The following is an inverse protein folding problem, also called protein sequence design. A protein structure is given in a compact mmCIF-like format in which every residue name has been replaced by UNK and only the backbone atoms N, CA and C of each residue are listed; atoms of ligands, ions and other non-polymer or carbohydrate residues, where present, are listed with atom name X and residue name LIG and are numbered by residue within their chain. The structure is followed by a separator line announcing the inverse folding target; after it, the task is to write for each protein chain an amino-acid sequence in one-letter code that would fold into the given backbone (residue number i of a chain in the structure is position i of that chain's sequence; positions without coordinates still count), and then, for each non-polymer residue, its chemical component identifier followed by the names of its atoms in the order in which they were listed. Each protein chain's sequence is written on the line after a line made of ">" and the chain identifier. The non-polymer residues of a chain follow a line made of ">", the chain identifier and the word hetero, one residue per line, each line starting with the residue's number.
data_IF_595855416193
#
_entry.id   IF_595855416193
#
_cell.length_a   1.000
_cell.length_b   1.000
_cell.length_c   1.000
_cell.angle_alpha   90.00
_cell.angle_beta   90.00
_cell.angle_gamma   90.00
#
_symmetry.space_group_name_H-M   'P 1'
#
loop_
_entity.id
_entity.type
_entity.pdbx_description
1 polymer ?
#
# COMPACT_ATOMS: atom_id res chain seq x y z
N UNK A 1 -14.86 5.36 -19.27
CA UNK A 1 -14.77 5.01 -17.48
C UNK A 1 -13.88 6.03 -17.37
N UNK A 2 -13.92 7.29 -16.11
CA UNK A 2 -13.04 8.07 -15.78
C UNK A 2 -11.91 7.35 -14.21
N UNK A 3 -11.30 7.95 -14.26
CA UNK A 3 -9.97 6.96 -13.29
C UNK A 3 -11.03 6.84 -12.11
N UNK A 4 -12.27 7.80 -11.45
CA UNK A 4 -12.85 7.12 -10.39
C UNK A 4 -14.03 6.25 -10.69
N UNK A 5 -14.53 6.58 -11.38
CA UNK A 5 -15.02 5.24 -11.76
C UNK A 5 -14.85 3.82 -11.93
N UNK A 6 -13.14 3.67 -12.59
CA UNK A 6 -12.54 2.76 -12.57
C UNK A 6 -12.44 2.22 -11.17
N UNK A 7 -11.80 2.78 -10.31
CA UNK A 7 -11.30 2.12 -8.85
C UNK A 7 -12.69 1.88 -8.30
N UNK A 8 -13.38 2.77 -8.47
CA UNK A 8 -15.17 2.63 -7.57
C UNK A 8 -15.52 1.08 -8.04
N UNK A 9 -15.31 0.66 -9.34
CA UNK A 9 -16.07 -0.44 -9.77
C UNK A 9 -15.19 -1.74 -9.21
N UNK A 10 -13.87 -1.30 -9.91
CA UNK A 10 -12.82 -2.82 -9.80
C UNK A 10 -11.76 -2.94 -8.75
N UNK A 11 -12.12 -2.47 -7.51
CA UNK A 11 -11.92 -2.23 -6.20
C UNK A 11 -12.67 -3.01 -4.99
N UNK A 12 -14.19 -3.09 -5.59
CA UNK A 12 -15.41 -3.85 -4.72
C UNK A 12 -14.50 -4.93 -4.36
N UNK A 13 -14.81 -5.48 -3.32
CA UNK A 13 -14.85 -6.50 -2.24
C UNK A 13 -15.49 -7.60 -2.81
N UNK A 14 -15.29 -8.68 -3.64
CA UNK A 14 -15.83 -9.53 -4.23
C UNK A 14 -15.09 -10.99 -4.09
N UNK A 15 -15.53 -11.73 -3.28
CA UNK A 15 -14.47 -13.28 -2.54
C UNK A 15 -15.20 -14.52 -3.43
N UNK A 16 -14.36 -14.72 -4.52
CA UNK A 16 -15.00 -16.32 -5.40
C UNK A 16 -14.11 -16.79 -5.27
N UNK A 17 -12.59 -16.82 -4.35
CA UNK A 17 -11.91 -18.28 -4.16
C UNK A 17 -12.11 -18.55 -3.01
N UNK A 18 -11.40 -19.74 -3.04
CA UNK A 18 -11.50 -20.54 -1.47
C UNK A 18 -9.86 -19.99 -0.74
N UNK A 19 -9.25 -19.51 -1.31
CA UNK A 19 -8.36 -19.12 -1.28
C UNK A 19 -7.92 -17.95 0.42
N UNK A 20 -7.24 -18.60 1.23
CA UNK A 20 -7.14 -17.56 2.39
C UNK A 20 -6.34 -17.22 2.45
N UNK A 21 -5.71 -16.03 2.81
CA UNK A 21 -4.97 -14.59 3.19
C UNK A 21 -4.84 -13.89 4.22
N UNK A 22 -3.50 -14.27 4.91
CA UNK A 22 -3.30 -13.64 6.05
C UNK A 22 -2.74 -12.02 5.78
N UNK A 23 -3.03 -11.24 6.09
CA UNK A 23 -2.18 -9.95 5.89
C UNK A 23 -2.46 -9.85 7.59
N UNK A 24 -0.49 -9.58 7.17
CA UNK A 24 0.05 -8.64 8.98
C UNK A 24 -0.02 -7.67 9.11
N UNK A 25 0.20 -6.78 10.01
CA UNK A 25 0.29 -5.36 10.12
C UNK A 25 -0.42 -4.60 9.01
N UNK A 26 -1.81 -5.10 9.18
CA UNK A 26 -3.06 -5.12 8.13
C UNK A 26 -3.09 -3.33 7.70
N UNK A 27 -3.18 -2.57 8.55
CA UNK A 27 -3.21 -1.21 8.55
C UNK A 27 -4.52 -0.66 8.73
N UNK A 28 -5.12 -0.25 7.50
CA UNK A 28 -6.59 0.55 7.77
C UNK A 28 -7.05 -1.02 6.16
N UNK A 29 -6.33 -2.09 5.39
CA UNK A 29 -6.86 -2.55 4.81
C UNK A 29 -6.47 -2.15 2.95
N UNK A 30 -5.58 -1.55 2.92
CA UNK A 30 -5.33 -0.65 1.39
C UNK A 30 -4.74 -2.21 1.05
N UNK A 31 -3.87 -2.66 1.08
CA UNK A 31 -3.11 -4.56 0.68
C UNK A 31 -4.82 -5.44 0.60
N UNK A 32 -5.07 -6.07 1.59
CA UNK A 32 -6.09 -6.45 1.73
C UNK A 32 -7.32 -6.01 1.08
N UNK A 33 -7.39 -4.90 0.42
CA UNK A 33 -8.69 -4.19 -0.43
C UNK A 33 -8.46 -5.33 -1.92
N UNK A 34 -7.09 -4.54 -2.15
CA UNK A 34 -7.08 -4.90 -3.74
C UNK A 34 -6.95 -6.40 -3.84
N UNK A 35 -6.46 -7.45 -2.90
CA UNK A 35 -7.15 -8.90 -2.64
C UNK A 35 -8.31 -9.13 -2.43
N UNK A 36 -9.03 -8.50 -2.00
CA UNK A 36 -10.61 -8.60 -2.23
C UNK A 36 -11.07 -9.06 -3.38
N UNK A 37 -10.98 -7.75 -3.86
CA UNK A 37 -11.27 -7.41 -5.44
C UNK A 37 -10.92 -8.63 -6.43
N UNK A 38 -9.94 -8.89 -6.46
CA UNK A 38 -9.41 -9.84 -6.75
C UNK A 38 -9.89 -11.56 -6.34
N UNK A 39 -10.22 -11.59 -5.59
CA UNK A 39 -10.97 -12.63 -5.26
C UNK A 39 -11.25 -13.56 -4.26
N UNK A 40 -10.03 -12.94 -3.33
CA UNK A 40 -9.37 -13.62 -1.65
C UNK A 40 -10.24 -13.59 -0.73
N UNK A 41 -10.31 -14.47 -0.13
CA UNK A 41 -10.86 -14.27 1.62
C UNK A 41 -9.39 -13.54 2.25
N UNK A 42 -9.42 -12.39 2.83
CA UNK A 42 -8.68 -11.85 3.82
C UNK A 42 -9.06 -11.86 5.15
N UNK A 43 -7.71 -12.32 6.11
CA UNK A 43 -8.09 -12.10 7.83
C UNK A 43 -6.74 -11.22 7.88
N UNK A 44 -7.24 -9.79 8.59
CA UNK A 44 -6.15 -8.72 8.70
C UNK A 44 -5.68 -8.92 10.52
N UNK A 45 -4.27 -8.46 10.93
CA UNK A 45 -4.21 -8.10 12.25
C UNK A 45 -3.46 -6.98 12.18
N UNK A 46 -4.09 -5.78 13.32
CA UNK A 46 -3.56 -4.87 13.34
C UNK A 46 -3.42 -4.53 15.10
N UNK A 47 -2.82 -3.26 15.20
CA UNK A 47 -2.91 -3.18 16.54
C UNK A 47 -3.37 -1.87 16.98
N UNK A 48 -3.79 -1.07 15.93
CA UNK A 48 -4.02 0.65 15.74
C UNK A 48 -5.75 0.39 16.13
N UNK A 49 -6.54 0.19 16.66
CA UNK A 49 -7.94 0.28 17.05
C UNK A 49 -8.78 0.94 15.88
N UNK A 50 -8.07 2.23 15.44
CA UNK A 50 -8.54 3.49 14.06
C UNK A 50 -8.61 2.53 12.65
N UNK A 51 -7.52 1.30 12.38
CA UNK A 51 -7.28 1.22 11.45
C UNK A 51 -7.99 0.21 11.21
N UNK A 52 -8.12 -0.82 12.25
CA UNK A 52 -8.71 -2.07 12.25
C UNK A 52 -10.35 -1.93 12.09
N UNK A 53 -10.71 -0.86 12.67
CA UNK A 53 -11.73 -0.62 12.79
C UNK A 53 -12.49 -0.38 11.03
N UNK A 54 -11.41 0.89 10.65
CA UNK A 54 -11.19 0.92 8.90
C UNK A 54 -11.44 -0.61 8.13
N UNK A 55 -10.67 -0.83 8.27
CA UNK A 55 -10.62 -2.08 7.80
C UNK A 55 -12.19 -3.25 7.40
N UNK A 56 -12.63 -3.15 9.07
CA UNK A 56 -13.57 -3.79 9.04
C UNK A 56 -15.24 -3.56 8.91
N UNK A 57 -15.03 -2.04 8.32
CA UNK A 57 -16.28 -1.30 7.74
C UNK A 57 -16.24 -1.39 6.46
N UNK A 58 -15.04 -1.74 5.50
CA UNK A 58 -15.01 -1.75 4.25
C UNK A 58 -15.02 -3.18 3.26
N UNK A 59 -14.30 -4.11 4.11
CA UNK A 59 -13.70 -5.43 3.82
C UNK A 59 -14.56 -6.34 4.30
N UNK A 60 -14.26 -7.62 3.54
CA UNK A 60 -15.56 -8.75 3.68
C UNK A 60 -15.07 -9.49 4.88
N UNK A 61 -13.25 -9.33 4.67
CA UNK A 61 -12.67 -10.55 5.63
C UNK A 61 -12.69 -9.47 7.01
N UNK A 62 -12.43 -10.27 8.25
CA UNK A 62 -11.79 -10.01 9.40
C UNK A 62 -11.05 -9.36 9.67
N UNK A 63 -10.29 -8.09 10.63
CA UNK A 63 -9.21 -7.73 11.05
C UNK A 63 -9.57 -7.49 12.26
N UNK A 64 -8.50 -8.23 13.12
CA UNK A 64 -8.72 -8.51 14.64
C UNK A 64 -7.57 -7.33 15.16
N UNK A 65 -7.94 -6.85 16.08
CA UNK A 65 -7.32 -5.53 16.45
C UNK A 65 -6.85 -5.87 17.64
N UNK A 66 -5.48 -6.76 17.39
CA UNK A 66 -4.63 -7.31 18.27
C UNK A 66 -2.77 -7.14 18.05
N UNK A 67 -2.35 -7.07 18.83
CA UNK A 67 -0.79 -6.58 18.91
C UNK A 67 0.20 -8.29 19.10
N UNK A 68 0.97 -7.97 17.52
CA UNK A 68 1.51 -9.22 17.04
C UNK A 68 2.65 -9.15 18.17
N UNK A 69 3.21 -10.87 18.28
CA UNK A 69 4.86 -11.01 18.69
C UNK A 69 5.15 -12.53 18.44
N UNK A 70 6.09 -12.73 18.18
CA UNK A 70 6.71 -13.99 17.94
C UNK A 70 5.98 -15.29 18.73
N UNK A 71 5.72 -16.29 17.75
CA UNK A 71 4.67 -17.22 18.15
C UNK A 71 2.87 -16.89 19.11
N UNK A 72 2.90 -16.23 17.71
CA UNK A 72 1.61 -15.81 18.00
C UNK A 72 0.73 -16.99 17.58
N UNK A 73 -0.49 -17.43 17.95
CA UNK A 73 -1.67 -18.57 17.36
C UNK A 73 -2.97 -17.80 16.72
N UNK A 74 -2.58 -17.85 15.30
CA UNK A 74 -3.42 -17.57 14.64
C UNK A 74 -4.34 -18.57 14.51
N UNK A 75 -5.61 -18.06 14.54
CA UNK A 75 -6.87 -19.09 13.98
C UNK A 75 -6.67 -20.02 12.98
N UNK A 76 -7.05 -21.46 13.01
CA UNK A 76 -6.90 -21.97 11.31
C UNK A 76 -5.57 -21.65 11.07
N UNK A 77 -4.67 -22.12 11.54
CA UNK A 77 -3.41 -21.79 10.80
C UNK A 77 -3.43 -22.68 9.25
N UNK A 78 -3.45 -24.00 9.43
CA UNK A 78 -3.65 -24.62 8.80
C UNK A 78 -4.58 -24.49 6.96
N UNK A 79 -5.22 -23.76 7.19
CA UNK A 79 -5.96 -23.46 5.81
C UNK A 79 -5.66 -21.72 5.35
N UNK A 80 -4.72 -21.15 5.90
CA UNK A 80 -3.88 -20.33 5.47
C UNK A 80 -2.96 -20.49 4.23
N UNK A 81 -3.24 -20.17 2.84
CA UNK A 81 -2.94 -20.48 1.38
C UNK A 81 -1.54 -19.28 1.30
N UNK A 82 -2.08 -18.07 1.74
CA UNK A 82 -0.69 -16.84 1.47
C UNK A 82 -0.93 -16.16 2.51
N UNK A 83 0.62 -15.34 2.64
CA UNK A 83 1.02 -14.37 3.69
C UNK A 83 1.18 -13.33 2.81
N UNK A 84 0.01 -12.30 3.74
CA UNK A 84 0.74 -10.96 3.07
C UNK A 84 0.96 -9.97 4.01
N UNK A 85 1.78 -8.29 4.31
CA UNK A 85 2.15 -7.50 4.72
C UNK A 85 2.75 -6.26 5.26
N UNK A 86 2.47 -5.45 5.67
CA UNK A 86 3.47 -4.53 5.80
C UNK A 86 4.34 -4.27 7.28
N UNK A 87 5.29 -5.38 7.24
CA UNK A 87 6.25 -5.31 8.80
C UNK A 87 6.99 -3.85 8.95
N UNK A 88 6.59 -3.43 9.94
CA UNK A 88 7.23 -2.15 10.25
C UNK A 88 8.62 -2.41 10.24
N UNK A 89 9.79 -1.79 9.54
CA UNK A 89 10.72 -1.53 9.96
C UNK A 89 11.72 -0.16 10.45
N UNK A 90 10.92 0.15 11.54
CA UNK A 90 11.14 1.01 12.58
C UNK A 90 12.88 0.98 12.75
N UNK A 91 13.65 0.57 14.16
CA UNK A 91 14.88 0.58 14.12
C UNK A 91 15.69 1.43 13.28
N UNK A 92 15.43 1.20 12.03
CA UNK A 92 16.02 1.85 11.12
C UNK A 92 15.51 3.10 10.50
N UNK A 93 14.55 3.50 10.64
CA UNK A 93 14.05 4.83 10.24
C UNK A 93 14.44 5.82 10.92
N UNK A 94 14.93 6.54 9.54
CA UNK A 94 15.69 8.33 9.89
C UNK A 94 14.85 9.00 11.32
N UNK A 95 14.52 8.49 12.22
CA UNK A 95 13.59 9.22 13.56
C UNK A 95 13.37 8.31 14.51
N UNK A 96 13.92 7.08 14.62
CA UNK A 96 14.38 5.98 15.07
C UNK A 96 15.27 6.07 16.20
N UNK A 97 15.18 6.06 17.61
CA UNK A 97 16.61 5.19 18.29
C UNK A 97 16.98 3.89 18.18
N UNK A 98 18.40 4.04 17.12
CA UNK A 98 18.77 3.18 16.55
C UNK A 98 19.44 1.75 17.71
N UNK A 99 18.99 1.20 18.41
CA UNK A 99 18.47 -0.12 18.98
C UNK A 99 18.56 -1.61 18.22
N UNK A 100 18.50 -1.35 17.06
CA UNK A 100 19.22 -2.73 15.96
C UNK A 100 18.03 -3.72 16.30
N UNK A 101 18.04 -4.92 16.13
CA UNK A 101 17.51 -6.14 16.43
C UNK A 101 16.58 -6.48 17.75
N UNK A 102 16.64 -5.93 18.62
CA UNK A 102 16.20 -6.42 19.77
C UNK A 102 14.61 -4.80 19.65
N UNK A 103 14.70 -4.60 19.08
CA UNK A 103 13.12 -3.75 19.13
C UNK A 103 12.45 -3.82 18.92
N UNK A 104 11.35 -3.65 19.41
CA UNK A 104 10.01 -4.15 19.88
C UNK A 104 8.75 -3.78 18.90
N UNK A 105 9.62 -2.47 17.94
CA UNK A 105 8.79 -2.18 16.47
C UNK A 105 9.70 -2.83 15.65
N UNK A 106 9.96 -3.72 15.49
CA UNK A 106 10.50 -4.83 14.39
C UNK A 106 9.37 -5.39 14.25
N UNK A 107 8.72 -5.39 12.97
CA UNK A 107 7.54 -6.98 12.18
C UNK A 107 7.95 -7.56 11.91
N UNK A 108 9.53 -7.70 11.59
CA UNK A 108 10.05 -8.88 10.49
C UNK A 108 10.16 -10.00 11.27
N UNK A 109 10.51 -10.34 12.42
CA UNK A 109 11.15 -11.57 13.35
C UNK A 109 9.40 -11.97 13.63
N UNK A 110 8.29 -10.95 13.58
CA UNK A 110 7.06 -11.69 13.74
C UNK A 110 6.83 -12.26 12.25
N UNK A 111 6.63 -11.83 11.11
CA UNK A 111 6.34 -11.99 9.70
C UNK A 111 7.28 -13.43 9.32
N UNK A 112 8.74 -13.73 9.64
CA UNK A 112 9.60 -14.72 9.55
C UNK A 112 8.98 -15.74 10.28
N UNK A 113 8.36 -15.89 11.71
CA UNK A 113 7.75 -17.14 12.11
C UNK A 113 6.37 -16.94 11.91
N UNK A 114 5.89 -16.29 11.49
CA UNK A 114 4.30 -16.49 10.64
C UNK A 114 4.46 -17.63 9.58
N UNK A 115 5.43 -17.04 8.79
CA UNK A 115 5.71 -18.10 7.36
C UNK A 115 6.47 -19.39 8.03
N UNK A 116 7.43 -19.15 8.90
CA UNK A 116 8.09 -20.69 9.17
C UNK A 116 6.53 -21.49 10.02
N UNK A 117 5.50 -21.06 10.91
CA UNK A 117 4.58 -22.07 11.45
C UNK A 117 3.97 -21.92 10.38
N UNK A 118 3.12 -21.68 9.68
CA UNK A 118 1.97 -21.26 8.38
C UNK A 118 2.70 -22.65 7.09
N UNK A 119 3.62 -21.86 7.00
CA UNK A 119 4.11 -22.37 5.73
C UNK A 119 3.27 -22.41 4.26
N UNK A 120 2.93 -20.95 4.08
CA UNK A 120 2.23 -20.74 2.86
C UNK A 120 2.68 -21.10 1.89
N UNK A 121 1.77 -21.70 0.51
CA UNK A 121 2.71 -21.43 -0.66
C UNK A 121 2.88 -20.56 -1.54
N UNK A 122 2.74 -19.04 -1.14
CA UNK A 122 3.51 -18.15 -1.14
C UNK A 122 3.10 -17.03 0.09
N UNK A 123 4.21 -15.81 -0.21
CA UNK A 123 3.88 -14.84 1.07
C UNK A 123 4.72 -13.53 -0.40
N UNK A 124 3.52 -12.26 0.20
CA UNK A 124 4.64 -10.96 -0.20
C UNK A 124 4.44 -10.04 0.79
N UNK A 125 5.18 -8.93 1.08
CA UNK A 125 5.27 -7.67 2.06
C UNK A 125 6.26 -6.96 1.45
N UNK A 126 5.24 -6.23 1.95
CA UNK A 126 5.98 -4.08 1.14
C UNK A 126 6.90 -3.77 2.08
N UNK A 127 7.59 -2.83 1.91
CA UNK A 127 8.67 -1.94 2.89
C UNK A 127 8.57 -0.55 1.96
N UNK A 128 9.30 0.36 2.97
CA UNK A 128 9.78 1.06 2.30
C UNK A 128 11.02 1.07 1.17
N UNK A 129 11.58 1.86 -0.29
CA UNK A 129 12.56 1.71 -0.83
C UNK A 129 14.19 2.10 -0.21
N UNK A 130 14.11 2.89 1.31
CA UNK A 130 15.00 3.14 2.04
C UNK A 130 15.73 1.91 2.86
N UNK A 131 14.80 1.08 2.67
CA UNK A 131 15.65 -0.43 3.40
C UNK A 131 16.65 -0.84 2.24
N UNK A 132 16.78 -0.62 1.28
CA UNK A 132 18.00 -1.03 0.09
C UNK A 132 19.16 0.17 0.44
N UNK A 133 19.20 1.11 0.89
CA UNK A 133 19.92 2.41 1.57
C UNK A 133 21.55 1.58 2.80
N UNK A 134 21.28 2.16 3.51
CA UNK A 134 22.05 2.15 4.67
C UNK A 134 21.44 0.69 5.52
N UNK A 135 20.86 0.02 5.67
CA UNK A 135 19.92 -1.39 6.06
C UNK A 135 19.82 -2.18 5.37
N UNK A 136 20.17 -1.90 4.12
CA UNK A 136 20.20 -3.56 2.73
C UNK A 136 21.04 -4.45 3.91
N UNK A 137 21.89 -4.87 4.67
CA UNK A 137 22.36 -6.12 5.19
C UNK A 137 21.32 -6.61 6.03
N UNK A 138 20.29 -5.82 6.69
CA UNK A 138 19.59 -6.18 7.43
C UNK A 138 18.55 -7.26 6.49
N UNK A 139 18.05 -6.50 5.47
CA UNK A 139 16.70 -7.05 4.40
C UNK A 139 17.29 -8.37 4.07
N UNK A 140 18.91 -8.66 4.14
CA UNK A 140 19.56 -9.27 3.11
C UNK A 140 19.65 -10.63 3.95
N UNK A 141 19.78 -10.48 5.75
CA UNK A 141 19.33 -11.57 6.89
C UNK A 141 17.88 -11.82 6.51
N UNK A 142 17.12 -10.65 6.56
CA UNK A 142 15.73 -11.45 6.68
C UNK A 142 15.11 -12.58 5.50
N UNK A 143 15.89 -12.02 3.82
CA UNK A 143 15.40 -12.55 2.63
C UNK A 143 16.22 -14.06 3.05
N UNK A 144 17.21 -14.18 3.64
CA UNK A 144 18.27 -15.26 3.88
C UNK A 144 17.27 -16.23 5.15
N UNK A 145 16.97 -15.71 5.80
CA UNK A 145 16.02 -16.68 6.64
C UNK A 145 14.66 -17.18 6.25
N UNK A 146 14.07 -16.57 5.05
CA UNK A 146 12.93 -17.02 4.27
C UNK A 146 13.70 -17.57 2.84
N UNK A 147 14.56 -17.95 2.79
CA UNK A 147 15.18 -18.90 1.78
C UNK A 147 15.52 -20.49 2.78
N UNK A 148 16.17 -20.39 3.84
CA UNK A 148 15.62 -21.71 4.68
C UNK A 148 14.67 -22.44 4.85
N UNK A 149 13.72 -21.54 4.71
CA UNK A 149 12.49 -22.02 4.88
C UNK A 149 11.96 -22.70 3.43
N UNK A 150 12.81 -22.49 2.25
CA UNK A 150 12.79 -23.35 1.50
C UNK A 150 11.95 -22.46 0.30
N UNK A 151 12.03 -21.20 0.20
CA UNK A 151 11.33 -20.31 -0.20
C UNK A 151 12.52 -19.46 -1.93
N UNK A 152 11.81 -19.62 -2.93
CA UNK A 152 12.44 -18.78 -3.64
C UNK A 152 12.38 -17.44 -3.35
N UNK A 153 13.07 -16.59 -3.37
CA UNK A 153 12.49 -15.06 -2.91
C UNK A 153 13.30 -13.97 -3.21
N UNK A 154 12.01 -13.50 -4.02
CA UNK A 154 13.03 -11.90 -5.33
C UNK A 154 12.16 -10.84 -4.28
N UNK A 155 13.05 -9.64 -4.86
CA UNK A 155 12.50 -8.54 -4.40
C UNK A 155 12.20 -7.31 -5.50
N UNK A 156 11.75 -6.04 -6.05
CA UNK A 156 11.61 -5.26 -6.92
C UNK A 156 11.16 -4.10 -6.50
N UNK A 157 11.75 -3.04 -6.92
CA UNK A 157 11.23 -1.71 -6.10
C UNK A 157 9.99 -1.10 -7.15
N UNK A 158 8.86 -1.45 -6.89
CA UNK A 158 7.64 -0.93 -7.77
C UNK A 158 7.44 0.73 -7.61
N UNK A 159 6.95 1.52 -8.60
CA UNK A 159 6.52 2.72 -8.68
C UNK A 159 5.27 2.54 -8.75
N UNK A 160 4.44 2.74 -7.75
CA UNK A 160 2.51 2.99 -7.56
C UNK A 160 2.35 3.40 -9.53
N UNK A 161 2.88 4.06 -9.59
CA UNK A 161 2.72 5.21 -10.91
C UNK A 161 2.42 4.44 -12.09
N UNK A 162 3.11 3.53 -12.18
CA UNK A 162 3.45 2.53 -13.50
C UNK A 162 2.11 1.51 -13.47
N UNK A 163 1.32 1.77 -12.45
CA UNK A 163 0.15 0.68 -11.99
C UNK A 163 -0.81 1.45 -12.21
N UNK A 164 -0.71 2.12 -12.26
CA UNK A 164 -2.46 3.35 -12.68
C UNK A 164 -2.65 4.10 -11.52
N UNK A 165 -2.09 3.86 -10.53
CA UNK A 165 -1.67 4.97 -9.29
C UNK A 165 -1.56 6.81 -9.46
N UNK A 166 -2.17 7.45 -9.52
CA UNK A 166 -2.14 8.60 -9.61
C UNK A 166 -1.24 9.69 -8.25
N UNK A 167 0.27 8.50 -8.26
CA UNK A 167 1.01 9.11 -7.61
C UNK A 167 2.34 7.76 -7.73
N UNK A 168 3.42 9.43 -7.38
CA UNK A 168 5.24 8.51 -7.44
C UNK A 168 5.32 8.16 -6.28
N UNK A 169 5.12 6.74 -5.91
CA UNK A 169 5.08 5.89 -5.03
C UNK A 169 6.16 4.69 -5.37
N UNK A 170 7.45 4.53 -4.49
CA UNK A 170 8.47 3.25 -4.66
C UNK A 170 8.17 2.94 -3.52
N UNK A 171 8.10 1.16 -3.34
CA UNK A 171 8.05 0.58 -2.56
C UNK A 171 8.72 -0.62 -3.33
N UNK A 172 9.22 -1.18 -2.32
CA UNK A 172 9.71 -2.47 -2.14
C UNK A 172 8.78 -3.37 -1.89
N UNK A 173 8.78 -4.10 -2.86
CA UNK A 173 7.99 -5.96 -2.68
C UNK A 173 9.04 -6.64 -2.81
N UNK A 174 9.09 -7.74 -1.75
CA UNK A 174 9.43 -8.91 -1.79
C UNK A 174 8.18 -10.04 -2.00
N UNK A 175 8.66 -10.93 -2.66
CA UNK A 175 7.89 -12.10 -2.85
C UNK A 175 8.41 -13.78 -2.60
N UNK A 176 7.63 -14.39 -2.03
CA UNK A 176 8.66 -15.62 -1.70
C UNK A 176 7.70 -16.99 -2.46
N UNK A 177 8.27 -17.50 -2.88
CA UNK A 177 6.86 -18.79 -3.56
C UNK A 177 8.27 -20.32 -3.70
N UNK A 178 7.21 -21.33 -4.18
CA UNK A 178 8.21 -22.48 -4.72
C UNK A 178 7.85 -23.01 -5.87
N UNK A 179 7.20 -22.28 -6.70
CA UNK A 179 7.25 -22.28 -8.08
C UNK A 179 7.67 -21.45 -9.15
N UNK A 180 6.71 -20.73 -9.57
CA UNK A 180 7.12 -19.37 -10.44
C UNK A 180 6.36 -17.89 -10.10
N UNK A 181 7.14 -17.22 -10.21
CA UNK A 181 6.28 -15.55 -9.55
C UNK A 181 6.85 -14.98 -11.05
N UNK A 182 5.98 -14.00 -11.44
CA UNK A 182 6.40 -13.16 -12.21
C UNK A 182 5.29 -11.44 -11.75
N UNK A 183 6.19 -10.68 -11.51
CA UNK A 183 5.85 -9.49 -11.37
C UNK A 183 4.79 -8.62 -12.43
N UNK A 184 3.89 -7.76 -11.89
CA UNK A 184 2.67 -6.87 -12.52
C UNK A 184 3.41 -6.83 -14.08
N UNK A 185 3.08 -6.74 -14.94
CA UNK A 185 3.33 -6.01 -16.31
C UNK A 185 3.51 -4.14 -15.85
N UNK A 186 3.95 -3.75 -16.38
CA UNK A 186 3.97 -1.63 -16.27
C UNK A 186 2.83 -1.30 -17.02
N UNK A 187 2.18 -0.39 -16.98
CA UNK A 187 1.47 0.49 -17.47
C UNK A 187 1.89 1.54 -18.11
N UNK A 188 1.56 1.58 -19.27
CA UNK A 188 2.57 2.72 -19.99
C UNK A 188 1.73 4.45 -19.97
N UNK A 189 0.33 3.89 -19.68
CA UNK A 189 -0.16 5.28 -19.22
C UNK A 189 -0.31 5.56 -18.02
N UNK A 190 0.27 6.71 -17.29
CA UNK A 190 0.14 7.36 -16.25
C UNK A 190 -1.22 8.65 -16.00
N UNK A 191 -1.83 7.39 -14.64
CA UNK A 191 -3.16 8.86 -14.06
C UNK A 191 -2.70 10.19 -13.47
N UNK A 192 -2.92 11.11 -13.89
CA UNK A 192 -2.59 12.30 -12.92
C UNK A 192 -3.65 12.81 -12.37
N UNK A 193 -2.93 13.69 -11.19
CA UNK A 193 -3.85 14.10 -10.36
C UNK A 193 -5.07 15.30 -10.52
N UNK A 194 -5.13 15.66 -11.96
CA UNK A 194 -6.29 15.85 -12.39
C UNK A 194 -7.41 14.90 -12.81
N UNK A 195 -6.65 14.13 -13.34
CA UNK A 195 -7.87 12.85 -13.87
C UNK A 195 -8.41 11.44 -12.27
N UNK A 196 -7.54 12.16 -11.11
CA UNK A 196 -8.17 11.29 -9.64
C UNK A 196 -8.64 11.95 -9.14
N UNK A 197 -8.65 13.89 -9.08
CA UNK A 197 -9.26 14.75 -7.99
C UNK A 197 -9.76 16.12 -8.58
N UNK A 198 -9.95 16.30 -9.62
CA UNK A 198 -9.90 17.45 -10.57
C UNK A 198 -11.16 18.22 -10.48
N UNK A 199 -11.96 17.15 -10.46
CA UNK A 199 -13.69 17.38 -10.21
C UNK A 199 -13.99 18.26 -8.27
N UNK A 200 -12.53 17.72 -7.34
CA UNK A 200 -12.18 18.57 -5.94
C UNK A 200 -11.67 20.06 -6.19
N UNK A 201 -10.88 19.48 -6.92
CA UNK A 201 -9.76 20.27 -6.78
C UNK A 201 -10.37 22.00 -6.54
N UNK A 202 -11.69 22.07 -6.96
CA UNK A 202 -12.07 23.73 -6.76
C UNK A 202 -12.81 24.20 -6.23
N UNK A 203 -13.29 22.93 -5.25
CA UNK A 203 -14.50 22.66 -4.19
C UNK A 203 -12.84 23.00 -2.45
N UNK A 204 -14.16 23.95 -1.80
CA UNK A 204 -14.02 24.36 -0.57
C UNK A 204 -15.50 24.77 0.01
N UNK A 205 -15.18 24.72 1.09
CA UNK A 205 -16.02 25.00 2.46
C UNK A 205 -15.91 25.64 3.95
N UNK A 206 -16.40 26.07 4.55
CA UNK A 206 -15.96 26.74 6.20
C UNK A 206 -14.78 25.26 6.76
N UNK A 207 -14.74 24.36 6.33
CA UNK A 207 -14.10 23.87 6.94
C UNK A 207 -12.37 23.65 6.28
N UNK A 208 -12.13 24.02 5.30
CA UNK A 208 -11.05 23.75 4.44
C UNK A 208 -10.08 24.74 4.86
N UNK A 209 -9.17 24.00 5.10
CA UNK A 209 -7.71 24.72 5.81
C UNK A 209 -7.05 25.61 4.80
N UNK A 210 -7.34 26.57 4.62
CA UNK A 210 -6.40 27.64 3.49
C UNK A 210 -5.28 27.57 4.28
N UNK A 211 -4.08 28.13 3.24
CA UNK A 211 -2.83 28.55 4.33
C UNK A 211 -2.82 30.37 4.51
N UNK A 212 -2.28 30.83 5.97
CA UNK A 212 -1.88 31.81 6.05
C UNK A 212 -0.80 32.53 5.14
N UNK A 213 -1.14 34.25 4.98
CA UNK A 213 -0.26 34.84 4.07
C UNK A 213 1.13 34.10 4.83
N UNK A 214 1.38 33.99 5.69
CA UNK A 214 3.14 34.13 6.68
C UNK A 214 2.71 32.73 6.01
N UNK A 215 2.60 31.61 6.03
CA UNK A 215 2.76 30.31 5.25
C UNK A 215 3.18 30.54 4.07
N UNK A 216 1.94 31.24 3.01
CA UNK A 216 2.31 31.19 1.95
C UNK A 216 3.76 31.89 1.40
N UNK A 217 4.24 33.20 2.31
CA UNK A 217 5.54 34.10 2.46
C UNK A 217 6.67 32.86 2.53
N UNK A 218 6.40 32.11 3.78
CA UNK A 218 7.56 31.08 4.35
C UNK A 218 7.65 30.01 3.07
N UNK A 219 6.87 29.32 2.35
CA UNK A 219 7.04 28.67 1.29
C UNK A 219 7.68 29.05 0.31
N UNK A 220 7.36 30.47 -0.30
CA UNK A 220 7.55 31.13 -1.53
C UNK A 220 9.23 31.55 -1.10
N UNK A 221 9.60 31.78 -0.36
CA UNK A 221 11.09 31.89 0.78
C UNK A 221 11.84 30.76 0.19
N UNK A 222 11.16 29.36 0.62
CA UNK A 222 11.89 27.90 1.09
C UNK A 222 11.71 27.67 -0.71
N UNK A 223 11.36 27.66 -1.17
CA UNK A 223 11.07 27.00 -2.54
C UNK A 223 11.82 27.63 -3.44
N UNK A 224 11.92 29.39 -3.20
CA UNK A 224 13.10 29.90 -3.72
C UNK A 224 14.54 29.46 -3.68
N UNK A 225 14.79 30.08 -1.98
CA UNK A 225 16.18 29.43 -1.65
C UNK A 225 16.50 27.82 -2.05
N UNK A 226 15.91 26.74 -2.16
CA UNK A 226 16.05 25.43 -2.18
C UNK A 226 16.27 25.27 -3.56
N UNK A 227 15.79 25.91 -4.93
CA UNK A 227 15.56 25.68 -5.80
C UNK A 227 14.67 24.64 -6.52
N UNK A 228 13.47 24.35 -5.37
CA UNK A 228 12.31 23.40 -5.02
C UNK A 228 12.35 22.75 -6.73
N UNK A 229 13.20 21.60 -7.01
CA UNK A 229 12.77 21.17 -8.29
C UNK A 229 11.30 20.20 -8.18
N UNK A 230 11.02 20.04 -6.82
CA UNK A 230 9.47 19.14 -7.11
C UNK A 230 9.14 19.90 -6.25
N UNK A 231 7.96 20.90 -6.86
CA UNK A 231 6.79 21.45 -6.62
C UNK A 231 6.12 20.52 -5.96
N UNK A 232 5.25 21.23 -4.12
CA UNK A 232 4.78 21.01 -3.16
C UNK A 232 3.03 21.16 -3.70
N UNK A 233 2.93 21.96 -4.65
CA UNK A 233 1.57 22.29 -5.20
C UNK A 233 0.85 20.88 -6.03
N UNK A 234 -0.07 20.31 -5.69
CA UNK A 234 -0.43 19.44 -6.61
C UNK A 234 -1.01 19.83 -8.59
N UNK A 235 -0.60 19.60 -9.26
CA UNK A 235 -0.83 19.65 -10.35
C UNK A 235 -1.81 19.16 -11.27
N UNK A 236 -2.22 19.35 -12.00
CA UNK A 236 -3.55 18.59 -12.58
C UNK A 236 -3.07 17.79 -13.58
N UNK A 237 -1.99 17.96 -14.45
CA UNK A 237 -1.21 16.98 -15.45
C UNK A 237 -0.09 16.58 -15.14
N UNK A 238 -0.11 16.22 -13.81
CA UNK A 238 1.16 15.42 -13.12
C UNK A 238 0.85 14.54 -12.45
N UNK A 239 1.17 12.92 -11.90
CA UNK A 239 1.03 12.27 -10.66
C UNK A 239 1.59 12.86 -9.57
N UNK A 240 1.14 12.82 -8.89
CA UNK A 240 1.35 13.67 -7.56
C UNK A 240 3.13 12.54 -6.51
N UNK A 241 3.27 13.25 -5.76
CA UNK A 241 4.45 13.22 -5.40
C UNK A 241 4.19 12.03 -3.68
N UNK A 242 4.44 11.50 -3.52
CA UNK A 242 4.85 10.05 -2.44
C UNK A 242 3.59 11.14 -1.61
N UNK A 243 2.53 10.53 -1.02
CA UNK A 243 1.99 10.44 0.32
C UNK A 243 2.41 9.88 1.14
N UNK A 244 2.97 10.91 2.33
CA UNK A 244 3.06 9.98 3.50
C UNK A 244 2.13 10.60 5.14
N UNK A 245 2.26 9.75 5.87
CA UNK A 245 1.32 10.69 7.04
C UNK A 245 1.64 11.98 7.53
N UNK A 246 3.20 12.05 7.24
CA UNK A 246 3.82 13.02 7.60
C UNK A 246 3.47 14.71 6.57
N UNK A 247 3.18 14.28 5.84
CA UNK A 247 2.71 15.09 4.48
C UNK A 247 1.51 15.57 4.65
N UNK A 248 0.87 14.91 4.83
CA UNK A 248 -0.71 14.44 5.02
C UNK A 248 -1.25 15.44 6.52
N UNK A 249 -0.98 14.97 7.43
CA UNK A 249 -1.39 15.21 8.72
C UNK A 249 -0.81 16.08 9.41
N UNK A 250 0.61 16.76 9.21
CA UNK A 250 1.83 17.76 8.62
C UNK A 250 1.12 19.36 9.00
N UNK A 251 1.01 20.31 9.32
CA UNK A 251 1.28 21.78 9.11
C UNK A 251 2.42 22.49 8.51
N UNK A 252 3.35 21.35 7.60
CA UNK A 252 4.51 21.87 7.15
C UNK A 252 4.81 22.26 6.05
N UNK A 253 5.88 23.02 5.62
CA UNK A 253 6.07 23.06 4.15
C UNK A 253 6.29 22.03 3.70
N UNK A 254 6.37 20.57 3.86
CA UNK A 254 6.05 19.57 3.05
C UNK A 254 4.64 18.80 2.93
N UNK A 255 3.64 19.39 3.20
CA UNK A 255 2.24 19.42 2.89
C UNK A 255 1.93 19.39 1.76
N UNK A 256 0.98 18.46 1.00
CA UNK A 256 0.00 18.77 -0.17
C UNK A 256 -0.58 19.18 -0.29
N UNK A 257 -0.87 19.92 -1.15
CA UNK A 257 -1.46 21.88 -1.47
C UNK A 257 -2.42 21.53 -2.60
N UNK A 258 -3.29 22.34 -2.83
CA UNK A 258 -4.39 22.53 -3.78
C UNK A 258 -4.03 24.19 -4.28
N UNK A 259 -3.82 24.85 -5.18
CA UNK A 259 -3.79 25.89 -5.31
C UNK A 259 -4.91 26.32 -5.79
N UNK A 260 -6.07 26.79 -5.62
CA UNK A 260 -7.24 27.37 -6.50
C UNK A 260 -6.87 28.54 -7.45
N UNK A 261 -8.01 28.44 -8.62
CA UNK A 261 -8.35 29.75 -9.55
C UNK A 261 -7.92 31.17 -8.91
N UNK A 262 -8.16 31.55 -7.63
CA UNK A 262 -8.29 32.70 -7.12
C UNK A 262 -6.54 32.81 -6.55
N UNK A 263 -5.61 32.14 -6.53
CA UNK A 263 -4.66 32.41 -6.18
C UNK A 263 -4.53 31.60 -4.99
N UNK A 264 -5.33 31.56 -3.81
CA UNK A 264 -5.49 30.94 -2.73
C UNK A 264 -5.12 29.27 -2.95
N UNK A 265 -3.92 29.09 -1.54
CA UNK A 265 -3.51 27.48 -1.20
C UNK A 265 -4.23 27.08 -0.16
N UNK A 266 -5.00 25.84 -0.02
CA UNK A 266 -5.57 24.62 1.06
C UNK A 266 -4.90 23.91 1.13
N UNK A 267 -4.86 22.96 2.09
CA UNK A 267 -4.63 21.81 2.47
C UNK A 267 -5.38 20.81 1.55
N UNK A 268 -5.13 19.54 0.60
CA UNK A 268 -5.90 18.65 0.82
C UNK A 268 -6.89 18.00 1.35
N UNK A 269 -7.44 17.61 1.14
CA UNK A 269 -8.64 16.91 2.20
C UNK A 269 -8.56 15.31 2.13
N UNK A 270 -9.27 14.36 3.27
CA UNK A 270 -8.77 13.25 3.31
C UNK A 270 -9.68 12.26 2.09
N UNK A 271 -10.16 13.26 1.10
CA UNK A 271 -10.86 12.01 0.21
C UNK A 271 -10.39 12.63 -0.88
N UNK A 272 -9.00 13.47 -1.26
CA UNK A 272 -8.41 13.95 -2.03
C UNK A 272 -7.37 12.94 -1.89
N UNK A 273 -6.96 12.97 -0.93
CA UNK A 273 -5.42 12.20 -0.53
C UNK A 273 -5.67 10.21 -1.31
N UNK A 274 -7.12 9.92 -0.13
CA UNK A 274 -7.39 8.71 -0.72
C UNK A 274 -7.66 8.25 -2.18
N UNK A 275 -8.23 9.41 -2.96
CA UNK A 275 -8.21 8.64 -4.63
C UNK A 275 -6.61 9.13 -4.62
N UNK A 276 -5.82 9.28 -4.66
CA UNK A 276 -4.51 9.25 -4.84
C UNK A 276 -3.99 8.28 -4.46
N UNK A 277 -4.50 7.77 -3.03
CA UNK A 277 -3.51 6.78 -2.79
C UNK A 277 -4.32 5.37 -3.78
N UNK A 278 -5.42 5.47 -4.78
CA UNK A 278 -6.41 4.49 -5.18
C UNK A 278 -7.81 4.01 -4.60
N UNK A 279 -8.27 4.90 -3.74
CA UNK A 279 -8.76 4.63 -2.74
C UNK A 279 -10.00 4.27 -3.27
N UNK A 280 -11.29 3.58 -3.46
CA UNK A 280 -12.69 4.27 -4.23
C UNK A 280 -13.15 5.57 -3.16
N UNK A 281 -14.17 5.83 -3.59
CA UNK A 281 -14.71 6.68 -2.58
C UNK A 281 -16.21 6.20 -1.79
N UNK A 282 -16.40 5.05 -1.95
CA UNK A 282 -17.32 3.95 -0.85
C UNK A 282 -16.29 3.48 0.18
N UNK A 283 -14.99 3.63 0.47
CA UNK A 283 -14.23 3.39 1.33
C UNK A 283 -14.34 4.43 2.12
N UNK A 284 -14.41 3.97 3.34
CA UNK A 284 -14.64 5.18 4.44
C UNK A 284 -13.52 4.98 5.78
N UNK A 285 -13.03 6.10 6.20
CA UNK A 285 -11.73 5.94 7.41
C UNK A 285 -12.41 6.23 8.25
N UNK A 286 -12.38 5.30 9.61
CA UNK A 286 -12.61 5.46 10.52
C UNK A 286 -11.50 6.55 11.74
N UNK A 287 -11.92 7.30 12.37
CA UNK A 287 -11.27 7.85 13.36
C UNK A 287 -11.26 9.69 13.11
N UNK A 288 -10.67 10.49 13.36
CA UNK A 288 -10.35 11.84 13.66
C UNK A 288 -9.58 12.27 12.42
N UNK A 289 -9.47 13.39 11.90
CA UNK A 289 -8.75 13.70 10.34
C UNK A 289 -7.12 13.21 10.61
N UNK A 290 -6.24 13.43 11.42
CA UNK A 290 -5.16 12.78 11.96
C UNK A 290 -4.70 11.19 11.81
N UNK A 291 -5.87 10.70 12.51
CA UNK A 291 -6.14 9.00 12.27
C UNK A 291 -6.35 8.72 10.36
N UNK A 292 -7.11 9.28 10.38
CA UNK A 292 -7.36 9.27 8.61
C UNK A 292 -6.39 9.29 7.64
N UNK A 293 -5.45 10.46 7.64
CA UNK A 293 -4.56 10.93 7.28
C UNK A 293 -3.32 9.42 7.16
N UNK A 294 -3.04 9.64 8.67
CA UNK A 294 -1.99 8.29 8.84
C UNK A 294 -2.60 6.81 8.03
N UNK A 295 -3.33 6.52 8.04
CA UNK A 295 -4.05 5.06 7.52
C UNK A 295 -3.66 5.51 6.10
N UNK A 296 -4.24 6.50 5.20
CA UNK A 296 -4.25 6.61 3.75
C UNK A 296 -2.78 6.80 3.79
N UNK A 297 -1.93 7.57 4.25
CA UNK A 297 -0.21 7.94 4.10
C UNK A 297 0.46 6.68 4.27
N UNK A 298 0.40 5.66 5.12
CA UNK A 298 0.83 4.16 5.58
C UNK A 298 0.19 3.85 4.52
N UNK A 299 -1.04 3.08 3.94
CA UNK A 299 -1.39 2.18 2.97
C UNK A 299 -0.95 2.30 1.93
N UNK A 300 -0.61 0.89 1.28
CA UNK A 300 -0.24 0.17 0.60
C UNK A 300 -1.24 0.61 -0.75
N UNK A 301 -1.23 1.09 -2.11
CA UNK A 301 -2.76 1.38 -2.60
C UNK A 301 -3.35 -0.07 -3.09
N UNK A 302 -4.33 0.49 -2.91
CA UNK A 302 -5.15 -0.85 -3.37
C UNK A 302 -5.28 -0.94 -4.81
N UNK A 303 -5.31 -0.08 -5.50
CA UNK A 303 -4.82 -0.59 -7.26
C UNK A 303 -3.63 -1.23 -7.30
N UNK A 304 -2.37 -1.00 -6.74
CA UNK A 304 -1.19 -1.72 -6.67
C UNK A 304 -1.21 -2.91 -6.18
N UNK A 305 -1.66 -3.12 -4.77
CA UNK A 305 -2.18 -4.50 -4.54
C UNK A 305 -3.34 -5.61 -4.90
N UNK A 306 -3.86 -4.72 -5.60
CA UNK A 306 -4.98 -5.86 -6.94
C UNK A 306 -4.38 -6.28 -7.47
N UNK A 307 -3.30 -5.56 -8.65
CA UNK A 307 -2.14 -6.16 -9.56
C UNK A 307 -1.17 -6.96 -9.01
N UNK A 308 -0.95 -6.65 -8.02
CA UNK A 308 0.38 -7.90 -6.99
C UNK A 308 -0.60 -9.38 -6.42
N UNK A 309 -1.86 -9.13 -6.69
CA UNK A 309 -2.78 -9.87 -5.85
C UNK A 309 -3.52 -11.06 -7.31
N UNK A 310 -3.53 -10.34 -8.38
CA UNK A 310 -3.22 -11.56 -9.61
C UNK A 310 -2.44 -11.72 -10.05
N UNK A 311 -1.02 -11.23 -9.61
CA UNK A 311 0.25 -11.37 -9.91
C UNK A 311 0.06 -12.87 -9.39
N UNK A 312 0.16 -12.85 -7.81
CA UNK A 312 -0.22 -14.27 -6.85
C UNK A 312 -1.11 -15.18 -7.44
N UNK A 313 -2.16 -15.00 -7.50
CA UNK A 313 -3.27 -15.91 -7.59
C UNK A 313 -2.87 -16.77 -9.12
N UNK A 314 -1.92 -16.73 -10.30
CA UNK A 314 -1.79 -17.55 -10.95
C UNK A 314 -0.37 -17.60 -10.82
N UNK A 315 0.71 -17.26 -9.48
CA UNK A 315 1.55 -18.12 -9.05
C UNK A 315 1.05 -19.43 -7.62
N UNK A 316 -0.20 -19.23 -6.95
CA UNK A 316 -0.98 -20.20 -6.53
C UNK A 316 -1.08 -21.16 -7.16
N UNK A 317 -2.01 -21.28 -8.70
CA UNK A 317 -2.06 -22.18 -9.12
C UNK A 317 -0.87 -22.90 -10.09
N UNK A 318 -0.28 -22.21 -9.91
CA UNK A 318 0.76 -23.02 -11.02
C UNK A 318 1.91 -23.76 -9.74
N UNK A 319 1.38 -23.79 -8.09
CA UNK A 319 2.06 -24.40 -7.67
C UNK A 319 1.05 -25.85 -7.67
N UNK A 320 -0.26 -25.65 -7.67
CA UNK A 320 -0.88 -26.51 -7.43
C UNK A 320 -0.72 -27.90 -8.63
N UNK A 321 -0.44 -27.10 -9.73
CA UNK A 321 -0.57 -28.27 -10.97
C UNK A 321 0.69 -29.09 -11.34
N UNK A 322 0.53 -30.15 -11.77
CA UNK A 322 1.58 -30.89 -12.39
C UNK A 322 1.64 -30.27 -13.43
N UNK A 323 3.61 -30.18 -13.49
CA UNK A 323 4.57 -29.57 -14.67
C UNK A 323 3.97 -30.04 -16.03
N UNK A 324 2.79 -31.18 -16.30
CA UNK A 324 2.93 -31.36 -17.18
C UNK A 324 1.52 -30.75 -18.29
N UNK A 325 0.58 -29.64 -17.72
CA UNK A 325 -0.28 -29.25 -18.58
C UNK A 325 -0.04 -28.07 -18.82
N UNK A 326 1.15 -27.62 -19.09
CA UNK A 326 1.22 -26.10 -19.80
C UNK A 326 0.97 -25.47 -21.21
N UNK A 327 0.38 -26.49 -21.91
CA UNK A 327 0.11 -26.46 -22.90
C UNK A 327 -0.94 -25.80 -23.69
N UNK A 328 -2.11 -25.78 -22.45
CA UNK A 328 -3.40 -24.43 -22.83
C UNK A 328 -3.80 -23.64 -22.31
N UNK A 329 -2.87 -22.58 -21.61
CA UNK A 329 -3.14 -21.84 -20.90
C UNK A 329 -3.20 -20.50 -21.76
N UNK A 330 -2.10 -20.40 -23.33
CA UNK A 330 -2.33 -19.30 -24.32
C UNK A 330 -3.83 -19.18 -24.76
N UNK A 331 -4.96 -20.19 -24.53
CA UNK A 331 -6.32 -19.76 -25.33
C UNK A 331 -6.98 -18.79 -24.45
N UNK A 332 -7.01 -18.88 -23.09
CA UNK A 332 -7.64 -17.97 -22.02
C UNK A 332 -7.19 -16.56 -22.30
N UNK A 333 -6.38 -16.26 -22.98
CA UNK A 333 -5.66 -14.80 -22.67
C UNK A 333 -6.20 -13.64 -23.54
N UNK A 334 -6.73 -14.27 -24.81
CA UNK A 334 -7.23 -13.47 -25.49
C UNK A 334 -8.28 -13.05 -25.66
N UNK A 335 -9.38 -13.30 -24.88
CA UNK A 335 -10.52 -13.04 -24.33
C UNK A 335 -10.67 -11.99 -23.35
N UNK A 336 -9.85 -10.78 -22.65
CA UNK A 336 -10.11 -9.87 -22.07
C UNK A 336 -9.06 -9.10 -21.77
N UNK A 337 -8.03 -8.89 -23.24
CA UNK A 337 -7.98 -7.42 -23.56
C UNK A 337 -8.21 -6.82 -24.86
#
# INVERSE_FOLDING_TARGET
>A
MTFVEKINSLLKPNITETIKVLDLFAGCGGLSLGFEAAGFETIGYECVEAAAETYNRNLKGHCYCDMLKVGYEYPDMSKIDIVIGGPPCQPFSRIGSQKGMEDARDGFPIFIDAIKRIQPKVFLFENVQNILGRHKWYLELILDELRKLGYIVEYRVLNAVNYGVPQNRERLITVGYKSKFNYPKIEHLKVTVGEAIGDLMTRFDEKSKFLSPNQDAYIAAYEAKSGCSKPRDLYPDLPARTLTCRNLAGATSDMHRVKLPDGRRRRITQREAARLQSFPDWFEFYGNETKQFTQIGNAVPPLLAYKLALALKETYYATERPIEDISNINQFIDVLF
#
